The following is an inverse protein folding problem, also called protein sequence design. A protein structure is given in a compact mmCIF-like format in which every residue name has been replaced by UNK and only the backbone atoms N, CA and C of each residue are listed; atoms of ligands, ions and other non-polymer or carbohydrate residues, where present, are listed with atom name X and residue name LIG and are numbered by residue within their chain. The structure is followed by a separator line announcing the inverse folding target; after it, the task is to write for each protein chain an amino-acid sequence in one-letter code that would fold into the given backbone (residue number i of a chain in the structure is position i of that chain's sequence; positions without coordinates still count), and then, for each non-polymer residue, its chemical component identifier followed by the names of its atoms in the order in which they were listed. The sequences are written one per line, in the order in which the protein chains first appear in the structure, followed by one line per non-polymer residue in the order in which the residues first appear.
data_IF_338877487448
#
_entry.id   IF_338877487448
#
_cell.length_a   1.000
_cell.length_b   1.000
_cell.length_c   1.000
_cell.angle_alpha   90.00
_cell.angle_beta   90.00
_cell.angle_gamma   90.00
#
_symmetry.space_group_name_H-M   'P 1'
#
loop_
_entity.id
_entity.type
_entity.pdbx_description
1 polymer ?
#
# COMPACT_ATOMS: atom_id res chain seq x y z
N UNK A 1 -9.32 1.07 -15.13
CA UNK A 1 -10.09 1.80 -13.98
C UNK A 1 -9.23 1.25 -12.52
N UNK A 2 -8.94 -0.15 -12.39
CA UNK A 2 -8.72 -0.41 -11.08
C UNK A 2 -7.11 0.02 -10.51
N UNK A 3 -6.24 0.86 -11.38
CA UNK A 3 -4.95 0.88 -10.84
C UNK A 3 -5.29 2.16 -10.14
N UNK A 4 -5.99 3.36 -10.43
CA UNK A 4 -6.68 4.06 -9.86
C UNK A 4 -7.09 4.25 -8.73
N UNK A 5 -7.84 3.54 -8.45
CA UNK A 5 -8.27 2.75 -7.03
C UNK A 5 -6.95 2.27 -6.20
N UNK A 6 -6.53 1.44 -6.89
CA UNK A 6 -4.99 0.76 -5.85
C UNK A 6 -4.11 2.25 -5.82
N UNK A 7 -3.74 2.89 -6.54
CA UNK A 7 -3.11 4.14 -5.89
C UNK A 7 -3.56 4.82 -5.10
N UNK A 8 -5.09 5.09 -5.07
CA UNK A 8 -5.55 6.11 -4.02
C UNK A 8 -5.97 5.25 -2.63
N UNK A 9 -6.52 4.36 -2.88
CA UNK A 9 -5.89 3.37 -1.53
C UNK A 9 -4.84 3.22 -0.89
N UNK A 10 -3.81 3.02 -1.85
CA UNK A 10 -2.59 2.48 -1.29
C UNK A 10 -1.95 3.79 -0.58
N UNK A 11 -2.38 5.73 -1.44
CA UNK A 11 -1.88 6.27 -1.23
C UNK A 11 -2.99 6.87 0.52
N UNK A 12 -4.04 6.93 0.69
CA UNK A 12 -4.95 6.71 1.73
C UNK A 12 -4.04 6.32 2.90
N UNK A 13 -4.09 4.54 2.81
CA UNK A 13 -3.00 4.14 3.65
C UNK A 13 -1.58 4.33 4.13
N UNK A 14 -0.99 5.25 3.22
CA UNK A 14 0.20 5.86 3.91
C UNK A 14 0.17 6.82 5.01
N UNK A 15 -0.73 8.16 3.95
CA UNK A 15 -0.97 9.17 4.54
C UNK A 15 -1.88 9.00 6.68
N UNK A 16 -2.38 7.74 6.35
CA UNK A 16 -3.35 7.61 7.43
C UNK A 16 -2.00 6.47 8.64
N UNK A 17 -1.50 5.61 8.38
CA UNK A 17 -0.17 5.28 9.00
C UNK A 17 0.74 6.41 9.23
N UNK A 18 1.29 7.11 8.54
CA UNK A 18 2.27 8.35 9.05
C UNK A 18 0.85 9.04 10.36
N UNK A 19 0.26 9.90 9.69
CA UNK A 19 -0.72 10.25 11.10
C UNK A 19 -1.02 9.50 12.52
N UNK A 20 -1.02 8.37 12.37
CA UNK A 20 -0.73 7.44 13.67
C UNK A 20 0.77 7.24 13.95
N UNK A 21 1.41 7.41 13.28
CA UNK A 21 3.36 7.56 13.88
C UNK A 21 3.39 8.68 14.78
N UNK A 22 2.43 10.11 13.58
CA UNK A 22 2.90 11.26 14.58
C UNK A 22 1.78 11.06 15.63
N UNK A 23 0.52 10.52 15.89
CA UNK A 23 -0.10 10.18 17.01
C UNK A 23 0.75 9.50 18.21
N UNK A 24 1.39 8.58 18.01
CA UNK A 24 1.89 7.50 19.11
C UNK A 24 3.26 8.53 18.97
N UNK A 25 4.20 9.37 18.80
CA UNK A 25 5.06 10.01 18.99
C UNK A 25 4.33 11.08 20.16
N UNK A 26 2.95 11.44 19.93
CA UNK A 26 2.19 12.64 21.08
C UNK A 26 2.23 11.70 22.67
N UNK A 27 1.79 10.19 22.59
CA UNK A 27 0.99 9.52 23.31
C UNK A 27 2.36 8.95 23.76
N UNK A 28 3.33 8.68 23.66
CA UNK A 28 4.77 8.19 24.21
C UNK A 28 5.34 9.33 24.92
N UNK A 29 5.37 10.80 24.34
CA UNK A 29 6.07 11.89 25.10
C UNK A 29 5.09 11.78 26.27
N UNK A 30 3.88 12.11 26.32
CA UNK A 30 2.91 12.18 27.45
C UNK A 30 2.81 11.15 27.88
N UNK A 31 2.90 9.95 28.04
CA UNK A 31 3.41 9.16 29.27
C UNK A 31 4.48 8.73 29.86
N UNK A 32 5.56 9.47 28.88
CA UNK A 32 7.34 9.67 29.39
C UNK A 32 7.36 10.78 30.53
N UNK A 33 6.41 12.17 29.88
CA UNK A 33 6.51 12.86 31.04
C UNK A 33 5.70 13.13 32.59
N UNK A 34 4.63 11.82 32.36
CA UNK A 34 4.09 11.52 33.58
C UNK A 34 4.98 10.17 34.57
N UNK A 35 5.73 9.67 33.91
CA UNK A 35 6.59 8.14 34.67
C UNK A 35 7.71 8.97 35.18
N UNK A 36 7.67 8.80 36.84
CA UNK A 36 8.99 9.05 37.69
C UNK A 36 9.97 8.74 37.66
N UNK A 37 10.41 7.43 36.83
CA UNK A 37 11.99 6.61 36.70
C UNK A 37 11.26 5.77 34.86
N UNK A 38 12.35 6.21 34.37
CA UNK A 38 13.18 5.64 32.83
C UNK A 38 12.03 5.74 31.97
N UNK A 39 11.72 7.07 31.57
CA UNK A 39 10.72 7.44 30.68
C UNK A 39 11.38 7.39 29.41
N UNK A 40 12.72 7.18 29.30
CA UNK A 40 13.15 6.59 27.61
C UNK A 40 12.40 5.30 27.26
N UNK A 41 12.05 4.14 28.15
CA UNK A 41 11.82 2.45 28.34
C UNK A 41 10.20 3.04 28.35
N UNK A 42 9.48 4.26 28.82
CA UNK A 42 8.11 4.26 28.85
C UNK A 42 7.95 4.43 27.27
N UNK A 43 8.81 5.57 27.12
CA UNK A 43 8.37 6.18 25.90
C UNK A 43 8.31 5.14 24.49
N UNK A 44 9.48 4.33 24.68
CA UNK A 44 9.65 3.51 23.53
C UNK A 44 8.67 2.38 23.64
N UNK A 45 8.07 1.75 24.63
CA UNK A 45 7.23 0.81 24.82
C UNK A 45 5.94 0.96 24.11
N UNK A 46 5.09 2.53 24.53
CA UNK A 46 4.46 2.98 23.79
C UNK A 46 4.36 3.43 22.33
N UNK A 47 5.57 3.87 21.68
CA UNK A 47 5.70 3.92 20.86
C UNK A 47 6.03 3.29 19.75
N UNK A 48 6.64 1.56 20.04
CA UNK A 48 6.73 0.52 19.39
C UNK A 48 5.64 -0.08 19.39
N UNK A 49 4.72 -0.24 20.50
CA UNK A 49 3.62 -1.00 20.61
C UNK A 49 2.26 -0.49 19.88
N UNK A 50 2.92 1.17 19.82
CA UNK A 50 1.35 1.93 18.57
C UNK A 50 2.70 1.46 17.32
N UNK A 51 3.54 1.49 16.98
CA UNK A 51 4.08 1.94 15.46
C UNK A 51 4.29 0.53 15.14
N UNK A 52 4.77 -0.38 15.49
CA UNK A 52 4.73 -1.58 14.96
C UNK A 52 3.46 -2.84 14.85
N UNK A 53 2.52 -2.59 15.36
CA UNK A 53 0.79 -2.89 14.82
C UNK A 53 0.36 -1.72 13.73
N UNK A 54 0.46 -0.71 13.74
CA UNK A 54 -0.04 0.11 12.85
C UNK A 54 0.91 -0.02 11.08
N UNK A 55 2.16 -0.25 10.95
CA UNK A 55 2.75 -0.59 9.86
C UNK A 55 3.02 -1.70 9.23
N UNK A 56 2.06 -3.09 10.65
CA UNK A 56 2.04 -4.57 9.99
C UNK A 56 0.56 -4.66 9.57
N UNK A 57 -0.45 -3.81 10.11
CA UNK A 57 -1.71 -3.55 9.65
C UNK A 57 -1.89 -2.67 8.26
N UNK A 58 -0.79 -1.67 7.99
CA UNK A 58 -1.19 -0.64 6.67
C UNK A 58 -0.53 -1.69 5.39
N UNK A 59 0.53 -2.67 5.82
CA UNK A 59 1.25 -3.41 5.02
C UNK A 59 0.10 -4.52 4.48
N UNK A 60 -0.53 -5.17 5.75
CA UNK A 60 -1.64 -6.12 4.95
C UNK A 60 -2.69 -5.73 4.42
N UNK A 61 -3.36 -4.29 4.92
CA UNK A 61 -4.07 -3.48 4.16
C UNK A 61 -3.93 -3.57 3.07
N UNK A 62 -2.10 -2.80 2.59
CA UNK A 62 -1.87 -3.02 1.29
C UNK A 62 -2.21 -4.00 0.45
N UNK A 63 -1.74 -4.92 0.96
CA UNK A 63 -1.47 -6.55 0.12
C UNK A 63 -2.97 -6.94 -0.48
N UNK A 64 -4.15 -6.66 0.68
CA UNK A 64 -5.37 -6.84 0.13
C UNK A 64 -5.96 -5.91 -0.76
N UNK A 65 -5.68 -4.85 -0.93
CA UNK A 65 -6.07 -3.61 -1.88
C UNK A 65 -5.70 -4.10 -3.43
N UNK A 66 -4.16 -4.77 -3.36
CA UNK A 66 -3.26 -5.35 -4.06
C UNK A 66 -4.11 -7.09 -4.74
N UNK A 67 -5.04 -7.45 -3.96
CA UNK A 67 -5.69 -8.70 -4.20
C UNK A 67 -6.90 -8.05 -4.42
N UNK A 68 -7.42 -7.69 -4.44
CA UNK A 68 -8.99 -6.94 -4.84
C UNK A 68 -8.81 -6.41 -5.63
N UNK A 69 -7.97 -5.12 -6.21
CA UNK A 69 -7.71 -4.61 -7.66
C UNK A 69 -6.24 -5.03 -7.67
N UNK A 70 -6.34 -5.63 -8.69
CA UNK A 70 -4.41 -6.41 -9.41
C UNK A 70 -4.83 -5.60 -10.25
N UNK A 71 -3.83 -5.34 -10.88
CA UNK A 71 -3.37 -3.70 -11.40
C UNK A 71 -3.16 -4.46 -12.79
N UNK A 72 -4.28 -3.84 -13.83
CA UNK A 72 -4.55 -4.01 -15.10
C UNK A 72 -3.47 -2.67 -15.70
N UNK A 73 -2.41 -3.46 -15.76
CA UNK A 73 -1.12 -1.92 -16.43
C UNK A 73 -2.00 -1.93 -17.71
N UNK A 74 -2.68 -0.45 -17.73
CA UNK A 74 -3.01 0.40 -18.88
C UNK A 74 -1.60 1.30 -18.96
N UNK A 75 -0.94 1.31 -20.22
CA UNK A 75 -0.24 1.62 -20.77
C UNK A 75 -0.62 2.93 -21.98
N UNK A 76 -0.22 3.84 -22.31
CA UNK A 76 -0.35 4.57 -23.26
C UNK A 76 0.47 3.71 -24.25
N UNK A 77 0.22 3.12 -25.31
CA UNK A 77 0.81 2.69 -26.71
C UNK A 77 0.87 3.23 -27.79
N UNK A 78 2.01 3.68 -28.43
CA UNK A 78 1.88 4.55 -29.94
C UNK A 78 1.75 2.99 -30.78
N UNK A 79 0.50 3.20 -31.55
CA UNK A 79 0.36 1.55 -31.86
C UNK A 79 0.30 1.82 -33.48
N UNK A 80 1.41 1.41 -34.55
CA UNK A 80 1.59 1.35 -35.70
C UNK A 80 0.07 1.59 -36.27
N UNK A 81 -0.19 2.41 -37.14
CA UNK A 81 -1.30 3.08 -37.56
C UNK A 81 -2.55 3.59 -37.19
N UNK A 82 -2.16 3.54 -35.82
CA UNK A 82 -3.61 3.99 -34.89
C UNK A 82 -3.02 5.37 -33.82
N UNK A 83 -2.10 5.65 -33.65
CA UNK A 83 -1.50 6.76 -33.12
C UNK A 83 -1.44 6.20 -31.62
N UNK A 84 -1.31 6.96 -30.69
CA UNK A 84 -1.56 6.72 -29.07
C UNK A 84 -2.45 6.18 -28.90
N UNK A 85 -2.77 4.95 -28.27
CA UNK A 85 -4.09 4.42 -27.64
C UNK A 85 -3.62 4.10 -26.46
N UNK A 86 -4.68 4.18 -25.46
CA UNK A 86 -4.45 3.35 -24.29
C UNK A 86 -4.66 1.78 -24.12
N UNK A 87 -4.03 1.22 -23.87
CA UNK A 87 -3.93 -0.44 -24.13
C UNK A 87 -3.84 -0.92 -22.56
N UNK A 88 -4.83 -1.75 -22.37
CA UNK A 88 -4.70 -2.82 -21.22
C UNK A 88 -3.70 -3.83 -21.75
N UNK A 89 -3.14 -3.97 -20.56
CA UNK A 89 -2.54 -5.65 -21.03
C UNK A 89 -3.01 -6.82 -19.61
N UNK A 90 -3.46 -7.87 -20.86
CA UNK A 90 -3.84 -8.84 -19.66
C UNK A 90 -2.57 -9.94 -19.50
N UNK A 91 -2.36 -10.60 -18.55
CA UNK A 91 -1.74 -11.69 -18.37
C UNK A 91 -2.37 -13.15 -18.79
N UNK A 92 -1.90 -12.91 -20.61
CA UNK A 92 -2.82 -14.18 -20.80
C UNK A 92 -2.17 -15.29 -19.44
N UNK A 93 -3.37 -16.00 -19.22
CA UNK A 93 -3.50 -17.58 -18.78
C UNK A 93 -2.45 -18.07 -19.55
N UNK A 94 -1.71 -19.14 -19.16
CA UNK A 94 -0.57 -19.86 -19.94
C UNK A 94 -1.35 -21.05 -21.07
N UNK A 95 -2.85 -21.11 -20.22
CA UNK A 95 -3.77 -21.91 -21.12
C UNK A 95 -4.15 -21.87 -22.10
N UNK A 96 -4.33 -20.73 -22.29
CA UNK A 96 -5.14 -19.61 -23.69
C UNK A 96 -3.86 -19.24 -24.49
N UNK A 97 -2.51 -19.08 -24.12
CA UNK A 97 -1.55 -18.77 -24.93
C UNK A 97 -1.13 -20.32 -26.01
N UNK A 98 -1.08 -21.08 -25.35
CA UNK A 98 -1.10 -22.57 -25.87
C UNK A 98 -2.16 -22.78 -27.05
N UNK A 99 -3.23 -22.17 -26.83
CA UNK A 99 -4.52 -22.42 -28.16
C UNK A 99 -3.93 -21.65 -29.08
N UNK A 100 -3.34 -20.39 -28.87
CA UNK A 100 -3.29 -19.41 -30.07
C UNK A 100 -1.93 -19.43 -30.98
N UNK A 101 -0.97 -20.48 -30.12
CA UNK A 101 0.12 -20.73 -31.01
C UNK A 101 -0.04 -21.77 -32.02
N UNK A 102 -0.70 -22.72 -31.61
CA UNK A 102 -1.04 -23.84 -32.18
C UNK A 102 -2.25 -23.47 -33.64
N UNK A 103 -2.31 -22.39 -34.14
CA UNK A 103 -3.36 -21.60 -34.92
C UNK A 103 -2.59 -20.89 -36.68
#
# INVERSE_FOLDING_TARGET
MNSYRQTLYSGIIRVAANAIMVAAVFVGMYQSARSAGASELVFCAWFFGITVPAWAGAFWLTRLVRRKYPAEFQSLVELPRLGQRLVSWHVGDAAANLALVRR
#
